data_IF_508363509740
#
_entry.id   IF_508363509740
#
_cell.length_a   1.000
_cell.length_b   1.000
_cell.length_c   1.000
_cell.angle_alpha   90.00
_cell.angle_beta   90.00
_cell.angle_gamma   90.00
#
_symmetry.space_group_name_H-M   'P 1'
#
loop_
_entity.id
_entity.type
_entity.pdbx_description
1 polymer ?
#
# COMPACT_ATOMS: atom_id res chain seq x y z
N UNK A 1 5.08 0.66 -4.36
CA UNK A 1 4.97 -0.65 -3.49
C UNK A 1 3.63 0.10 -2.47
N UNK A 2 3.63 -1.06 -1.75
CA UNK A 2 1.72 -1.29 -0.64
C UNK A 2 2.80 -1.69 0.49
N UNK A 3 2.41 -1.30 1.78
CA UNK A 3 2.46 -2.11 2.93
C UNK A 3 0.97 -2.21 3.86
N UNK A 4 0.68 -2.47 4.54
CA UNK A 4 -0.86 -2.78 4.99
C UNK A 4 -0.34 -3.37 6.67
N UNK A 5 -0.76 -2.80 7.18
CA UNK A 5 -0.27 -2.51 8.86
C UNK A 5 -2.00 -3.03 9.71
N UNK A 6 -1.65 -4.26 10.46
CA UNK A 6 -2.91 -4.20 11.56
C UNK A 6 -2.85 -3.46 12.10
N UNK A 7 -4.02 -2.64 13.18
CA UNK A 7 -4.23 -1.64 14.05
C UNK A 7 -3.35 -1.82 15.04
N UNK A 8 -3.42 -3.83 15.70
CA UNK A 8 -2.44 -3.37 16.60
C UNK A 8 -1.19 -3.97 16.73
N UNK A 9 -0.91 -3.08 15.58
CA UNK A 9 0.95 -3.08 15.27
C UNK A 9 1.35 -1.94 14.74
N UNK A 10 0.84 -1.26 14.22
CA UNK A 10 0.80 0.40 13.88
C UNK A 10 -0.25 1.56 14.05
N UNK A 11 -0.30 2.25 14.99
CA UNK A 11 -1.48 3.42 15.23
C UNK A 11 -1.44 4.29 14.35
N UNK A 12 -2.92 4.27 13.73
CA UNK A 12 -3.13 5.33 12.74
C UNK A 12 -2.84 6.89 12.89
N UNK A 13 -1.84 7.29 12.08
CA UNK A 13 -1.62 8.97 12.55
C UNK A 13 -3.01 9.72 12.92
N UNK A 14 -2.90 10.77 13.64
CA UNK A 14 -3.72 11.59 13.74
C UNK A 14 -4.22 12.41 12.76
N UNK A 15 -3.42 12.82 11.91
CA UNK A 15 -3.80 13.25 10.53
C UNK A 15 -5.34 12.69 9.71
N UNK A 16 -5.02 11.39 9.49
CA UNK A 16 -6.56 10.67 8.94
C UNK A 16 -7.38 11.53 9.63
N UNK A 17 -7.08 12.18 10.56
CA UNK A 17 -8.91 12.72 11.39
C UNK A 17 -8.76 13.92 11.10
N UNK A 18 -7.95 14.43 10.20
CA UNK A 18 -7.93 16.01 9.75
C UNK A 18 -8.94 16.30 9.06
N UNK A 19 -10.01 17.95 9.26
CA UNK A 19 -10.54 17.75 8.25
C UNK A 19 -10.62 17.88 6.79
N UNK A 20 -9.14 18.06 6.34
CA UNK A 20 -9.08 17.60 5.14
C UNK A 20 -9.30 16.28 4.24
N UNK A 21 -9.23 15.31 5.47
CA UNK A 21 -9.59 13.91 5.17
C UNK A 21 -11.15 13.62 4.45
N UNK A 22 -11.85 14.63 5.45
CA UNK A 22 -13.32 14.42 5.14
C UNK A 22 -13.59 15.38 3.75
N UNK A 23 -12.60 15.74 2.77
CA UNK A 23 -12.91 16.26 1.70
C UNK A 23 -12.66 15.30 0.34
N UNK A 24 -11.39 14.63 0.85
CA UNK A 24 -11.37 13.04 0.20
C UNK A 24 -13.07 12.66 0.11
N UNK A 25 -13.45 12.61 -1.10
CA UNK A 25 -14.82 11.75 -1.87
C UNK A 25 -14.61 9.98 -1.57
N UNK A 26 -13.43 9.46 -1.43
CA UNK A 26 -12.98 8.27 -1.42
C UNK A 26 -13.11 7.72 0.01
N UNK A 27 -13.94 7.23 0.35
CA UNK A 27 -13.98 6.32 1.63
C UNK A 27 -12.88 5.29 1.86
N UNK A 28 -12.14 4.99 2.66
CA UNK A 28 -11.07 4.40 2.66
C UNK A 28 -11.33 2.62 2.61
N UNK A 29 -10.46 1.56 1.38
CA UNK A 29 -10.88 0.61 0.96
C UNK A 29 -10.83 -0.75 2.28
N UNK A 30 -11.26 -1.18 2.43
CA UNK A 30 -10.84 -2.53 3.27
C UNK A 30 -9.55 -2.42 3.01
N UNK A 31 -8.26 -3.30 3.92
CA UNK A 31 -6.93 -3.73 3.59
C UNK A 31 -6.57 -4.41 2.64
N UNK A 32 -8.23 -5.85 2.68
CA UNK A 32 -7.83 -6.91 1.50
C UNK A 32 -8.07 -6.28 -0.18
N UNK A 33 -9.65 -5.23 0.29
CA UNK A 33 -10.04 -4.82 -1.17
C UNK A 33 -8.59 -4.29 -1.82
N UNK A 34 -8.27 -3.32 -0.82
CA UNK A 34 -6.87 -2.64 -1.07
C UNK A 34 -5.87 -3.38 -1.94
N UNK A 35 -5.37 -4.40 -1.00
CA UNK A 35 -4.14 -5.58 -1.51
C UNK A 35 -4.79 -6.06 -2.97
N UNK A 36 -5.94 -6.56 -3.09
CA UNK A 36 -7.04 -7.33 -4.18
C UNK A 36 -6.40 -5.85 -5.27
N UNK A 37 -7.17 -4.78 -5.16
CA UNK A 37 -7.11 -3.80 -5.99
C UNK A 37 -5.74 -3.49 -6.76
N UNK A 38 -4.41 -3.62 -6.07
CA UNK A 38 -2.88 -3.44 -6.16
C UNK A 38 -2.96 -4.44 -6.96
N UNK A 39 -2.79 -5.50 -6.31
CA UNK A 39 -1.99 -6.85 -7.21
C UNK A 39 -3.17 -7.07 -8.18
N UNK A 40 -4.17 -6.63 -9.21
CA UNK A 40 -5.30 -6.92 -10.43
C UNK A 40 -4.29 -5.67 -11.30
N UNK A 41 -3.98 -4.40 -11.03
CA UNK A 41 -3.39 -3.36 -11.57
C UNK A 41 -1.91 -3.90 -12.04
N UNK A 42 -1.33 -5.03 -11.68
CA UNK A 42 0.08 -5.07 -12.00
C UNK A 42 0.14 -7.11 -11.98
N UNK A 43 -0.36 -7.73 -12.25
CA UNK A 43 -0.76 -9.24 -12.38
C UNK A 43 0.50 -10.20 -12.85
N UNK A 44 1.63 -9.47 -13.38
CA UNK A 44 2.18 -10.16 -14.05
C UNK A 44 4.30 -9.58 -13.06
N UNK A 45 3.95 -8.44 -12.19
CA UNK A 45 5.25 -7.81 -12.17
C UNK A 45 5.19 -7.88 -10.64
N UNK A 46 4.34 -8.36 -9.91
CA UNK A 46 3.69 -8.09 -8.44
C UNK A 46 3.96 -9.26 -7.47
N UNK A 47 4.72 -8.93 -6.59
CA UNK A 47 4.85 -10.28 -5.40
C UNK A 47 4.15 -9.61 -3.93
N UNK A 48 3.73 -10.49 -3.42
CA UNK A 48 3.25 -10.02 -1.69
C UNK A 48 4.01 -11.19 -0.87
N UNK A 49 4.31 -10.35 0.45
CA UNK A 49 4.56 -11.21 1.63
C UNK A 49 4.16 -10.81 2.84
N UNK A 50 3.28 -11.53 3.46
CA UNK A 50 2.87 -11.80 4.62
C UNK A 50 3.44 -12.08 5.74
N UNK A 51 4.15 -10.80 6.78
CA UNK A 51 4.13 -10.76 7.82
C UNK A 51 3.35 -11.71 8.98
N UNK A 52 2.46 -12.84 9.43
CA UNK A 52 1.75 -13.27 9.77
C UNK A 52 0.29 -12.34 9.85
N UNK A 53 -0.10 -12.09 10.62
CA UNK A 53 -1.13 -11.65 11.05
C UNK A 53 -1.06 -9.68 11.01
N UNK A 54 -0.29 -9.12 11.41
CA UNK A 54 0.49 -8.13 11.54
C UNK A 54 0.68 -6.98 10.73
N UNK A 55 1.82 -7.58 9.47
CA UNK A 55 1.26 -6.84 8.10
C UNK A 55 1.25 -7.44 6.72
N UNK A 56 1.51 -6.95 6.03
CA UNK A 56 1.23 -7.24 4.55
C UNK A 56 2.20 -6.34 3.90
N UNK A 57 3.22 -6.94 2.67
CA UNK A 57 4.05 -6.05 1.76
C UNK A 57 3.44 -6.41 0.76
N UNK A 58 3.60 -5.87 0.00
CA UNK A 58 3.25 -5.86 -1.74
C UNK A 58 3.80 -5.23 -2.59
N UNK A 59 5.13 -5.40 -3.80
CA UNK A 59 5.80 -4.60 -4.41
C UNK A 59 5.54 -4.90 -5.69
N UNK A 60 5.93 -3.94 -6.38
CA UNK A 60 5.79 -4.38 -8.14
C UNK A 60 7.04 -3.50 -8.49
N UNK A 61 7.71 -5.10 -9.20
CA UNK A 61 8.88 -5.42 -10.34
C UNK A 61 8.76 -3.20 -11.30
N UNK A 62 10.01 -2.72 -10.78
CA UNK A 62 9.88 -1.35 -11.93
C UNK A 62 10.33 -1.74 -12.90
N UNK A 63 9.65 -1.71 -14.16
CA UNK A 63 9.86 -1.88 -15.38
C UNK A 63 11.22 -1.17 -15.68
N UNK A 64 12.67 -1.76 -15.61
CA UNK A 64 13.96 -0.92 -15.71
C UNK A 64 14.15 0.58 -16.99
N UNK A 65 14.02 1.27 -15.55
CA UNK A 65 14.40 2.73 -16.05
C UNK A 65 15.45 2.90 -15.09
N UNK A 66 16.13 2.26 -14.85
CA UNK A 66 18.12 2.57 -14.21
C UNK A 66 18.54 4.18 -14.70
N UNK A 67 18.02 5.27 -14.07
CA UNK A 67 18.80 6.43 -14.36
C UNK A 67 20.55 6.03 -14.54
N UNK A 68 20.80 5.73 -15.69
CA UNK A 68 22.57 5.51 -15.15
C UNK A 68 22.91 6.69 -14.81
N UNK A 69 22.58 7.58 -14.39
CA UNK A 69 22.85 9.10 -13.96
C UNK A 69 23.14 9.16 -12.46
N UNK A 70 22.73 8.12 -11.56
CA UNK A 70 23.76 8.06 -10.45
C UNK A 70 24.65 7.33 -10.23
N UNK A 71 25.57 8.64 -9.94
CA UNK A 71 26.73 8.56 -9.73
C UNK A 71 26.93 9.51 -8.74
#
# INVERSE_FOLDING_TARGET
MLAIFHEAFAHPPEELHSPASEKCSKQPKLPEETLNSFLSRYPLNTFSMSFGKAAVLAYVRPSASFSIHQR
#
